data_IF_704797003688
#
_entry.id   IF_704797003688
#
_cell.length_a   1.000
_cell.length_b   1.000
_cell.length_c   1.000
_cell.angle_alpha   90.00
_cell.angle_beta   90.00
_cell.angle_gamma   90.00
#
_symmetry.space_group_name_H-M   'P 1'
#
loop_
_entity.id
_entity.type
_entity.pdbx_description
1 polymer ?
#
# COMPACT_ATOMS: atom_id res chain seq x y z
N UNK A 1 -4.35 18.84 -6.84
CA UNK A 1 -4.94 18.91 -5.76
C UNK A 1 -5.14 17.91 -4.97
N UNK A 2 -5.31 18.21 -3.65
CA UNK A 2 -4.91 17.36 -2.78
C UNK A 2 -6.65 17.11 -2.19
N UNK A 3 -6.65 15.53 -1.84
CA UNK A 3 -8.28 15.58 -1.03
C UNK A 3 -7.75 16.19 0.28
N UNK A 4 -9.18 16.73 0.85
CA UNK A 4 -9.60 17.39 2.19
C UNK A 4 -8.70 16.84 3.39
N UNK A 5 -9.29 15.11 3.30
CA UNK A 5 -9.09 14.03 4.04
C UNK A 5 -8.07 13.22 3.58
N UNK A 6 -7.06 12.55 4.79
CA UNK A 6 -6.76 11.42 4.68
C UNK A 6 -6.91 10.27 5.77
N UNK A 7 -6.49 9.21 5.49
CA UNK A 7 -6.28 8.10 6.25
C UNK A 7 -4.96 7.85 7.06
N UNK A 8 -5.16 8.25 8.19
CA UNK A 8 -4.13 8.08 9.22
C UNK A 8 -4.35 6.54 10.14
N UNK A 9 -3.76 5.78 10.58
CA UNK A 9 -3.74 4.73 10.96
C UNK A 9 -2.14 4.25 11.79
N UNK A 10 -2.34 4.52 13.35
CA UNK A 10 -1.04 4.12 13.78
C UNK A 10 -1.03 2.94 14.00
N UNK A 11 -0.31 1.55 13.15
CA UNK A 11 0.52 0.92 13.65
C UNK A 11 0.27 0.39 15.10
N UNK A 12 -0.68 -0.55 15.79
CA UNK A 12 -0.24 -1.05 16.90
C UNK A 12 0.48 -2.60 17.49
N UNK A 13 1.04 -2.57 17.85
CA UNK A 13 1.99 -4.42 18.01
C UNK A 13 0.82 -5.60 17.84
N UNK A 14 -0.35 -5.22 18.63
CA UNK A 14 -1.09 -6.52 17.92
C UNK A 14 -1.77 -6.42 16.74
N UNK A 15 -1.30 -5.27 15.86
CA UNK A 15 -2.23 -5.50 14.52
C UNK A 15 -0.72 -5.86 13.70
N UNK A 16 -1.18 -7.05 12.73
CA UNK A 16 0.42 -7.57 11.92
C UNK A 16 0.25 -7.05 10.97
N UNK A 17 1.75 -6.06 11.01
CA UNK A 17 2.45 -5.21 10.20
C UNK A 17 2.38 -5.70 8.62
N UNK A 18 2.87 -7.02 8.87
CA UNK A 18 2.27 -8.33 7.25
C UNK A 18 1.17 -8.30 7.04
N UNK A 19 0.45 -8.03 7.73
CA UNK A 19 -1.24 -8.23 7.30
C UNK A 19 -1.64 -6.61 6.48
N UNK A 20 -0.89 -5.68 7.09
CA UNK A 20 -1.08 -4.01 6.42
C UNK A 20 -0.35 -4.19 5.09
N UNK A 21 0.73 -4.13 5.32
CA UNK A 21 1.93 -4.56 4.29
C UNK A 21 1.96 -5.41 2.86
N UNK A 22 0.61 -6.52 3.26
CA UNK A 22 0.22 -6.96 1.89
C UNK A 22 -0.75 -6.46 1.60
N UNK A 23 -1.88 -5.81 2.51
CA UNK A 23 -3.13 -4.76 1.66
C UNK A 23 -2.26 -3.56 0.91
N UNK A 24 -0.83 -3.19 1.67
CA UNK A 24 -0.47 -1.97 0.75
C UNK A 24 -0.11 -2.18 -0.62
N UNK A 25 0.93 -3.25 -0.50
CA UNK A 25 1.31 -4.10 -1.56
C UNK A 25 0.24 -4.44 -2.84
N UNK A 26 -0.79 -5.25 -2.16
CA UNK A 26 -1.81 -5.82 -3.14
C UNK A 26 -2.58 -4.82 -3.64
N UNK A 27 -2.62 -3.79 -3.05
CA UNK A 27 -3.43 -2.47 -3.50
C UNK A 27 -3.30 -2.13 -5.20
N UNK A 28 -2.73 -2.02 -5.93
CA UNK A 28 -2.56 -1.61 -7.28
C UNK A 28 -3.28 -2.81 -7.93
N UNK A 29 -3.20 -4.27 -8.15
CA UNK A 29 -3.91 -5.22 -8.28
C UNK A 29 -5.48 -4.89 -8.05
N UNK A 30 -5.70 -4.88 -6.58
CA UNK A 30 -7.26 -4.64 -6.21
C UNK A 30 -7.95 -3.28 -7.00
N UNK A 31 -7.22 -2.65 -6.89
CA UNK A 31 -7.31 -1.15 -8.08
C UNK A 31 -7.23 -1.49 -9.48
N UNK A 32 -7.30 -2.54 -10.00
CA UNK A 32 -7.19 -2.88 -11.40
C UNK A 32 -6.61 -2.14 -12.36
N UNK A 33 -5.18 -1.40 -11.75
CA UNK A 33 -4.05 -0.81 -12.21
C UNK A 33 -3.14 -2.00 -13.06
N UNK A 34 -2.62 -3.04 -12.78
CA UNK A 34 -1.91 -4.24 -13.09
C UNK A 34 -2.12 -5.82 -12.49
N UNK A 35 -1.35 -6.87 -13.36
CA UNK A 35 -2.40 -8.06 -13.32
C UNK A 35 -1.59 -8.50 -11.78
N UNK A 36 -0.39 -7.75 -11.71
CA UNK A 36 0.65 -8.38 -10.74
C UNK A 36 1.32 -7.10 -10.06
N UNK A 37 1.53 -7.68 -8.57
CA UNK A 37 2.20 -6.37 -8.09
C UNK A 37 3.34 -5.94 -8.65
N UNK A 38 4.80 -6.74 -8.79
CA UNK A 38 5.70 -6.35 -9.99
C UNK A 38 5.74 -5.70 -11.23
N UNK A 39 4.46 -5.76 -11.61
CA UNK A 39 4.21 -4.82 -12.78
C UNK A 39 4.06 -3.22 -12.47
N UNK A 40 3.89 -2.83 -11.28
CA UNK A 40 3.43 -1.46 -10.88
C UNK A 40 4.70 -1.02 -10.12
N UNK A 41 4.65 0.35 -11.25
CA UNK A 41 6.40 0.63 -11.58
C UNK A 41 7.24 1.50 -9.80
N UNK A 42 6.04 1.58 -9.01
CA UNK A 42 6.40 1.98 -7.54
C UNK A 42 6.40 1.05 -6.58
N UNK A 43 6.33 -0.12 -7.06
CA UNK A 43 6.08 -1.43 -5.76
C UNK A 43 7.01 -1.89 -4.95
N UNK A 44 8.29 -1.41 -5.17
CA UNK A 44 9.95 -1.79 -4.82
C UNK A 44 10.50 -0.38 -4.56
N UNK A 45 9.93 1.00 -4.54
CA UNK A 45 10.30 2.45 -4.16
C UNK A 45 10.92 2.50 -2.77
N UNK A 46 12.44 2.45 -2.52
CA UNK A 46 12.80 2.63 -1.69
C UNK A 46 13.32 4.54 -1.26
N UNK A 47 12.91 4.82 0.13
CA UNK A 47 13.56 6.12 0.03
C UNK A 47 15.03 6.41 0.74
N UNK A 48 15.66 7.07 0.21
CA UNK A 48 17.33 7.20 0.82
C UNK A 48 16.97 8.41 1.75
#
# INVERSE_FOLDING_TARGET
>A
MWARAYHDHALRSDEDLKTVARYIIGNPVRAGLVERVGDYSFWDAVWA
#
